data_IF_037166566682
#
_entry.id   IF_037166566682
#
_cell.length_a   1.000
_cell.length_b   1.000
_cell.length_c   1.000
_cell.angle_alpha   90.00
_cell.angle_beta   90.00
_cell.angle_gamma   90.00
#
_symmetry.space_group_name_H-M   'P 1'
#
loop_
_entity.id
_entity.type
_entity.pdbx_description
1 polymer ?
#
# COMPACT_ATOMS: atom_id res chain seq x y z
N UNK A 1 24.92 61.71 -11.13
CA UNK A 1 25.58 60.58 -11.78
C UNK A 1 24.90 59.15 -10.59
N UNK A 2 23.86 58.91 -10.92
CA UNK A 2 22.78 57.80 -10.14
C UNK A 2 21.94 57.21 -11.16
N UNK A 3 22.83 55.32 -11.62
CA UNK A 3 22.16 54.75 -12.63
C UNK A 3 21.20 54.21 -11.65
N UNK A 4 19.70 54.49 -12.29
CA UNK A 4 18.27 53.96 -11.88
C UNK A 4 18.55 52.47 -12.89
N UNK A 5 18.42 51.41 -12.00
CA UNK A 5 18.59 50.00 -12.72
C UNK A 5 16.62 49.35 -12.29
N UNK A 6 15.91 49.94 -13.71
CA UNK A 6 14.84 49.35 -13.86
C UNK A 6 14.91 47.89 -14.11
N UNK A 7 14.44 46.92 -13.27
CA UNK A 7 14.13 45.65 -13.54
C UNK A 7 12.96 45.04 -14.18
N UNK A 8 12.67 45.03 -15.69
CA UNK A 8 11.37 44.65 -16.23
C UNK A 8 11.25 43.13 -15.79
N UNK A 9 10.36 42.39 -15.31
CA UNK A 9 9.83 40.95 -15.25
C UNK A 9 8.69 41.39 -16.27
N UNK A 10 9.29 40.68 -17.59
CA UNK A 10 8.17 39.97 -18.25
C UNK A 10 7.80 38.68 -18.53
N UNK A 11 6.66 38.19 -17.85
CA UNK A 11 6.05 36.67 -17.77
C UNK A 11 5.42 36.47 -19.28
N UNK A 12 6.16 35.50 -20.17
CA UNK A 12 5.93 34.72 -21.38
C UNK A 12 5.18 33.98 -21.09
N UNK A 13 4.19 34.15 -21.04
CA UNK A 13 2.79 32.60 -20.98
C UNK A 13 3.33 31.80 -22.29
N UNK A 14 3.76 30.57 -22.07
CA UNK A 14 4.21 29.53 -22.93
C UNK A 14 3.09 28.31 -22.95
N UNK A 15 2.28 28.84 -23.78
CA UNK A 15 1.15 27.76 -23.93
C UNK A 15 1.68 26.19 -24.43
N UNK A 16 2.27 25.00 -23.98
CA UNK A 16 3.01 24.07 -24.52
C UNK A 16 1.41 22.91 -24.95
N UNK A 17 0.88 23.05 -26.12
CA UNK A 17 -0.03 21.72 -26.49
C UNK A 17 0.47 20.29 -26.64
N UNK A 18 0.34 19.43 -26.02
CA UNK A 18 0.77 18.41 -26.31
C UNK A 18 0.44 17.49 -27.39
N UNK A 19 1.56 17.38 -28.24
CA UNK A 19 1.54 16.61 -29.34
C UNK A 19 0.93 15.26 -29.33
N UNK A 20 -0.53 14.91 -30.32
CA UNK A 20 -0.75 14.09 -30.30
C UNK A 20 -0.05 12.68 -30.82
N UNK A 21 0.35 12.17 -30.06
CA UNK A 21 1.17 11.01 -30.72
C UNK A 21 0.56 10.12 -31.11
N UNK A 22 0.41 9.63 -32.05
CA UNK A 22 -0.45 8.47 -32.95
C UNK A 22 0.46 7.09 -32.47
N UNK A 23 0.09 6.04 -31.29
CA UNK A 23 0.26 5.09 -31.41
C UNK A 23 -0.41 4.16 -31.83
N UNK A 24 0.17 3.38 -33.26
CA UNK A 24 0.00 2.36 -33.54
C UNK A 24 -0.02 0.98 -32.63
N UNK A 25 -0.69 0.52 -32.39
CA UNK A 25 -1.54 -0.19 -31.34
C UNK A 25 -0.33 -1.68 -31.84
N UNK A 26 0.99 -1.82 -31.46
CA UNK A 26 1.57 -3.23 -31.43
C UNK A 26 0.87 -4.09 -30.34
N UNK A 27 0.30 -5.03 -30.95
CA UNK A 27 -0.38 -6.13 -30.55
C UNK A 27 0.90 -7.13 -29.52
N UNK A 28 1.07 -6.44 -28.59
CA UNK A 28 2.03 -8.05 -27.47
C UNK A 28 1.40 -8.97 -27.90
N UNK A 29 2.14 -10.26 -27.71
CA UNK A 29 1.67 -11.42 -28.21
C UNK A 29 0.98 -11.87 -26.47
N UNK A 30 -0.21 -12.43 -26.61
CA UNK A 30 -0.89 -13.02 -25.27
C UNK A 30 -0.19 -14.49 -25.22
N UNK A 31 0.59 -14.55 -24.23
CA UNK A 31 0.73 -15.74 -23.33
C UNK A 31 -0.60 -16.28 -23.30
N UNK A 32 -1.98 -17.16 -23.50
CA UNK A 32 -2.51 -17.42 -23.34
C UNK A 32 -2.21 -18.69 -22.73
N UNK A 33 -2.67 -18.79 -21.20
CA UNK A 33 -2.47 -20.36 -20.51
C UNK A 33 -3.23 -21.62 -21.15
N UNK A 34 -2.67 -22.49 -21.32
CA UNK A 34 -3.18 -23.70 -21.67
C UNK A 34 -4.53 -24.26 -21.29
N UNK A 35 -5.29 -24.44 -21.77
CA UNK A 35 -6.55 -24.43 -21.02
C UNK A 35 -6.70 -26.77 -20.67
N UNK A 36 -6.19 -27.01 -19.96
CA UNK A 36 -6.71 -28.84 -19.32
C UNK A 36 -8.07 -29.19 -19.30
N UNK A 37 -9.10 -29.99 -20.03
CA UNK A 37 -9.82 -30.31 -19.99
C UNK A 37 -10.00 -31.92 -19.99
N UNK A 38 -10.65 -32.23 -18.29
CA UNK A 38 -10.42 -33.48 -17.72
C UNK A 38 -11.86 -33.63 -17.57
N UNK A 39 -12.33 -34.67 -18.74
CA UNK A 39 -13.62 -35.21 -18.91
C UNK A 39 -13.50 -36.66 -17.77
N UNK A 40 -14.35 -36.26 -16.73
CA UNK A 40 -14.86 -37.12 -15.87
C UNK A 40 -14.78 -39.10 -15.86
N UNK A 41 -13.32 -40.08 -15.88
CA UNK A 41 -13.96 -41.58 -16.14
C UNK A 41 -12.70 -41.83 -17.09
N UNK A 42 -11.46 -41.71 -17.06
CA UNK A 42 -10.47 -43.27 -18.21
C UNK A 42 -8.94 -42.34 -18.28
N UNK A 43 -8.30 -43.00 -17.72
CA UNK A 43 -7.13 -42.69 -17.38
C UNK A 43 -6.23 -42.12 -18.99
N UNK A 44 -6.32 -41.01 -19.71
CA UNK A 44 -5.52 -40.61 -20.55
C UNK A 44 -5.49 -39.44 -20.58
N UNK A 45 -4.36 -38.65 -20.71
CA UNK A 45 -4.53 -37.19 -20.82
C UNK A 45 -3.94 -36.81 -22.30
N UNK A 46 -4.83 -36.01 -23.02
CA UNK A 46 -4.37 -35.54 -24.34
C UNK A 46 -4.41 -34.30 -23.95
N UNK A 47 -3.57 -33.75 -25.13
CA UNK A 47 -3.19 -32.15 -25.26
C UNK A 47 -3.71 -32.20 -26.47
N UNK A 48 -4.40 -30.96 -26.80
CA UNK A 48 -4.70 -30.68 -28.40
C UNK A 48 -3.95 -29.79 -28.88
N UNK A 49 -3.06 -29.42 -29.94
CA UNK A 49 -2.55 -28.26 -30.72
C UNK A 49 -3.46 -28.18 -31.77
N UNK A 50 -4.17 -27.45 -31.89
CA UNK A 50 -4.73 -27.03 -33.62
C UNK A 50 -3.38 -26.58 -34.47
N UNK A 51 -2.43 -27.21 -35.18
CA UNK A 51 -2.58 -27.06 -36.63
C UNK A 51 -2.85 -27.43 -37.77
N UNK A 52 -3.34 -26.76 -38.37
CA UNK A 52 -4.65 -26.78 -39.64
C UNK A 52 -2.83 -26.86 -40.46
N UNK A 53 -2.76 -28.10 -41.46
CA UNK A 53 -2.41 -28.34 -42.31
C UNK A 53 -2.72 -29.41 -43.17
N UNK A 54 -3.30 -29.38 -44.63
CA UNK A 54 -3.91 -30.00 -45.37
C UNK A 54 -2.64 -30.63 -45.94
N UNK A 55 -3.21 -32.11 -46.04
CA UNK A 55 -2.57 -32.75 -47.43
C UNK A 55 -2.78 -34.35 -47.66
N UNK A 56 -3.40 -35.01 -48.25
CA UNK A 56 -3.46 -36.27 -48.65
C UNK A 56 -2.98 -37.90 -47.67
N UNK A 57 -3.44 -38.63 -47.83
CA UNK A 57 -3.96 -39.59 -48.84
C UNK A 57 -4.01 -41.12 -48.48
N UNK A 58 -4.83 -41.67 -49.02
CA UNK A 58 -4.89 -43.29 -49.48
C UNK A 58 -5.57 -44.46 -47.95
N UNK A 59 -6.60 -44.33 -48.34
CA UNK A 59 -7.13 -46.08 -49.15
C UNK A 59 -6.92 -47.36 -49.00
N UNK A 60 -7.74 -47.52 -48.21
CA UNK A 60 -7.48 -49.25 -48.25
C UNK A 60 -9.07 -49.55 -47.61
N UNK A 61 -10.43 -49.84 -47.58
CA UNK A 61 -10.79 -51.19 -48.43
C UNK A 61 -10.66 -52.41 -48.02
N UNK A 62 -11.58 -53.53 -47.39
CA UNK A 62 -11.91 -54.38 -47.51
C UNK A 62 -12.75 -54.44 -46.25
N UNK A 63 -14.05 -55.01 -46.04
CA UNK A 63 -14.94 -55.83 -47.29
C UNK A 63 -15.01 -57.17 -46.28
N UNK A 64 -16.27 -57.62 -45.50
CA UNK A 64 -16.99 -58.94 -45.89
C UNK A 64 -16.03 -60.24 -45.33
N UNK A 65 -17.53 -60.49 -44.41
CA UNK A 65 -17.80 -62.02 -44.41
C UNK A 65 -16.77 -63.28 -43.87
N UNK A 66 -17.22 -63.79 -42.92
CA UNK A 66 -17.85 -65.32 -43.02
C UNK A 66 -18.73 -65.90 -41.97
N UNK A 67 -19.51 -66.16 -42.01
CA UNK A 67 -20.37 -67.40 -41.05
C UNK A 67 -19.79 -68.94 -42.23
N UNK A 68 -19.63 -69.68 -40.91
CA UNK A 68 -20.08 -70.95 -41.43
C UNK A 68 -20.67 -71.89 -40.34
N UNK A 69 -22.03 -72.02 -40.01
CA UNK A 69 -22.71 -73.52 -39.88
C UNK A 69 -22.46 -75.01 -40.67
N UNK A 70 -21.97 -75.63 -40.12
CA UNK A 70 -22.28 -77.01 -40.84
C UNK A 70 -23.68 -78.35 -39.88
N UNK A 71 -24.61 -77.77 -40.45
CA UNK A 71 -25.54 -79.68 -40.49
C UNK A 71 -25.12 -80.23 -41.77
N UNK A 72 -24.94 -81.06 -41.01
CA UNK A 72 -24.94 -82.62 -41.99
C UNK A 72 -25.91 -83.58 -40.62
N UNK A 73 -26.74 -83.83 -41.70
CA UNK A 73 -27.90 -84.86 -41.83
C UNK A 73 -27.24 -86.36 -41.82
N UNK A 74 -28.14 -87.03 -41.19
CA UNK A 74 -28.33 -88.46 -41.61
C UNK A 74 -28.48 -89.79 -40.78
N UNK A 75 -29.72 -90.25 -40.44
CA UNK A 75 -29.91 -90.93 -39.60
C UNK A 75 -29.29 -92.86 -39.98
N UNK A 76 -29.06 -93.47 -39.15
CA UNK A 76 -28.81 -94.93 -38.98
C UNK A 76 -28.08 -96.07 -39.69
N UNK A 77 -27.05 -96.22 -39.39
CA UNK A 77 -26.70 -97.77 -39.53
C UNK A 77 -25.33 -97.98 -38.62
N UNK A 78 -24.96 -99.07 -38.29
CA UNK A 78 -24.16 -99.80 -37.52
C UNK A 78 -23.24 -99.00 -36.51
N UNK A 79 -23.73 -99.32 -35.38
CA UNK A 79 -22.87 -99.02 -33.49
C UNK A 79 -22.40 -100.26 -33.66
N UNK A 80 -20.87 -100.62 -34.14
CA UNK A 80 -19.96 -101.19 -33.57
C UNK A 80 -18.66 -100.69 -34.05
N UNK A 81 -18.19 -99.57 -35.08
CA UNK A 81 -17.19 -98.93 -34.96
C UNK A 81 -16.42 -97.86 -34.04
N UNK A 82 -17.65 -97.02 -33.19
CA UNK A 82 -16.97 -95.65 -32.91
C UNK A 82 -16.14 -95.48 -31.77
N UNK A 83 -15.45 -96.61 -31.00
CA UNK A 83 -14.85 -96.67 -29.60
C UNK A 83 -13.40 -96.54 -29.80
N UNK A 84 -13.32 -97.48 -30.86
CA UNK A 84 -11.75 -96.93 -31.49
C UNK A 84 -11.32 -95.71 -31.95
N UNK A 85 -11.79 -95.34 -32.96
CA UNK A 85 -11.62 -93.81 -33.36
C UNK A 85 -11.88 -93.17 -32.61
N UNK A 86 -12.66 -93.09 -31.56
CA UNK A 86 -12.70 -92.18 -30.22
C UNK A 86 -11.29 -92.05 -29.65
N UNK A 87 -10.93 -93.20 -29.45
CA UNK A 87 -9.98 -93.83 -28.61
C UNK A 87 -8.61 -93.30 -29.46
N UNK A 88 -8.49 -93.38 -30.79
CA UNK A 88 -7.65 -92.75 -31.62
C UNK A 88 -7.72 -91.01 -31.50
N UNK A 89 -8.88 -90.70 -31.55
CA UNK A 89 -8.54 -89.01 -31.75
C UNK A 89 -8.44 -88.70 -30.43
N UNK A 90 -8.81 -89.19 -29.40
CA UNK A 90 -8.31 -88.82 -27.90
C UNK A 90 -6.86 -89.00 -27.86
N UNK A 91 -6.22 -90.06 -28.57
CA UNK A 91 -4.75 -90.21 -28.35
C UNK A 91 -3.85 -89.22 -29.62
N UNK A 92 -4.39 -88.59 -30.16
CA UNK A 92 -3.86 -87.76 -31.37
C UNK A 92 -4.38 -86.37 -30.70
N UNK A 93 -4.97 -86.06 -30.13
CA UNK A 93 -4.96 -85.19 -29.03
C UNK A 93 -4.20 -84.57 -27.77
N UNK A 94 -3.91 -86.31 -27.04
CA UNK A 94 -3.19 -86.16 -26.11
C UNK A 94 -1.91 -86.04 -26.92
N UNK A 95 -1.10 -87.10 -28.14
CA UNK A 95 0.08 -86.75 -28.64
C UNK A 95 0.22 -84.85 -28.73
N UNK A 96 -0.72 -84.08 -29.59
CA UNK A 96 -0.43 -82.91 -30.04
C UNK A 96 -0.39 -82.03 -28.57
N UNK A 97 -1.03 -82.29 -27.19
CA UNK A 97 -1.07 -82.11 -25.97
C UNK A 97 0.36 -82.03 -25.66
N UNK A 98 0.79 -83.37 -25.69
CA UNK A 98 2.06 -83.56 -25.41
C UNK A 98 3.38 -82.70 -25.95
N UNK A 99 3.30 -82.57 -27.46
CA UNK A 99 3.88 -81.71 -28.40
C UNK A 99 3.85 -80.20 -28.16
N UNK A 100 3.15 -80.04 -27.79
CA UNK A 100 2.40 -78.74 -27.53
C UNK A 100 3.47 -78.47 -25.75
N UNK A 101 2.94 -79.13 -25.00
CA UNK A 101 3.39 -78.75 -23.39
C UNK A 101 5.21 -78.73 -23.96
N UNK A 102 5.70 -79.81 -24.93
CA UNK A 102 6.94 -79.76 -24.96
C UNK A 102 7.49 -78.73 -25.67
N UNK A 103 6.95 -77.74 -26.46
CA UNK A 103 7.02 -76.77 -27.15
C UNK A 103 7.71 -75.66 -26.34
N UNK A 104 6.43 -75.54 -25.49
CA UNK A 104 6.30 -74.53 -24.29
C UNK A 104 7.34 -74.62 -23.17
N UNK A 105 7.77 -75.93 -23.10
CA UNK A 105 9.06 -76.07 -22.06
C UNK A 105 9.89 -75.33 -22.56
N UNK A 106 10.47 -75.96 -23.91
CA UNK A 106 11.46 -75.45 -24.71
C UNK A 106 11.52 -74.12 -24.43
N UNK A 107 10.11 -73.22 -24.91
CA UNK A 107 10.24 -71.93 -24.94
C UNK A 107 10.76 -71.18 -24.00
N UNK A 108 9.88 -71.68 -22.90
CA UNK A 108 10.39 -71.49 -21.35
C UNK A 108 11.70 -71.39 -20.70
N UNK A 109 12.15 -72.77 -21.41
CA UNK A 109 13.98 -72.95 -20.61
C UNK A 109 14.79 -71.56 -21.58
N UNK A 110 14.23 -71.46 -22.99
CA UNK A 110 15.10 -70.43 -23.78
C UNK A 110 14.81 -68.87 -23.31
N UNK A 111 13.56 -68.40 -22.64
CA UNK A 111 13.38 -67.31 -21.73
C UNK A 111 13.95 -67.17 -20.68
N UNK A 112 14.07 -68.06 -19.78
CA UNK A 112 14.96 -68.11 -19.10
C UNK A 112 16.34 -67.92 -19.22
N UNK A 113 16.67 -68.13 -20.26
CA UNK A 113 18.35 -67.97 -20.39
C UNK A 113 18.74 -66.80 -20.62
N UNK A 114 17.12 -66.46 -21.49
CA UNK A 114 17.42 -64.29 -22.17
C UNK A 114 17.56 -63.75 -20.59
N UNK A 115 16.65 -64.14 -19.58
CA UNK A 115 16.08 -63.28 -18.76
C UNK A 115 17.86 -63.38 -17.47
N UNK A 116 18.17 -64.59 -17.68
CA UNK A 116 19.49 -64.47 -16.65
C UNK A 116 20.38 -63.99 -17.56
N UNK A 117 20.72 -63.83 -18.88
CA UNK A 117 21.54 -63.13 -19.35
C UNK A 117 21.45 -61.44 -19.44
N UNK A 118 20.08 -60.85 -19.11
CA UNK A 118 19.91 -59.97 -19.63
C UNK A 118 20.18 -59.02 -17.67
N UNK A 119 19.92 -59.97 -16.96
CA UNK A 119 20.23 -59.44 -15.72
C UNK A 119 21.68 -59.52 -15.02
N UNK A 120 22.60 -60.39 -15.97
CA UNK A 120 23.90 -60.51 -15.64
C UNK A 120 24.59 -59.39 -16.63
N UNK A 121 24.09 -58.91 -17.72
CA UNK A 121 24.70 -58.05 -18.72
C UNK A 121 23.96 -56.63 -17.87
N UNK A 122 23.02 -56.81 -17.11
CA UNK A 122 22.73 -55.59 -16.10
C UNK A 122 23.20 -55.04 -14.95
N UNK A 123 24.16 -55.46 -15.22
CA UNK A 123 25.60 -55.06 -13.64
C UNK A 123 24.84 -53.83 -13.01
N UNK A 124 25.18 -53.76 -11.70
CA UNK A 124 24.40 -52.52 -10.55
C UNK A 124 25.01 -51.00 -10.85
N UNK A 125 23.65 -50.86 -11.69
CA UNK A 125 24.36 -49.36 -11.66
C UNK A 125 24.87 -48.04 -10.88
N UNK A 126 26.07 -48.61 -10.50
CA UNK A 126 27.14 -48.05 -10.02
C UNK A 126 27.61 -46.30 -10.67
N UNK A 127 26.48 -45.47 -10.89
CA UNK A 127 27.09 -43.82 -11.04
C UNK A 127 27.33 -43.89 -10.11
N UNK A 128 28.60 -42.81 -9.55
CA UNK A 128 29.62 -42.55 -8.51
C UNK A 128 28.91 -40.85 -8.60
N UNK A 129 28.01 -40.41 -7.50
CA UNK A 129 27.27 -39.01 -7.97
C UNK A 129 27.90 -38.34 -6.53
N UNK A 130 29.13 -38.61 -5.82
CA UNK A 130 30.15 -38.09 -4.72
C UNK A 130 30.33 -37.06 -5.30
N UNK A 131 30.99 -37.10 -6.12
CA UNK A 131 31.60 -35.66 -6.95
C UNK A 131 30.21 -34.58 -6.53
N UNK A 132 29.36 -34.45 -7.37
CA UNK A 132 28.36 -33.45 -6.96
C UNK A 132 27.88 -33.16 -5.91
N UNK A 133 27.78 -34.44 -4.46
CA UNK A 133 27.63 -33.93 -3.45
C UNK A 133 28.36 -32.78 -3.24
N UNK A 134 29.42 -32.60 -3.04
CA UNK A 134 30.48 -31.96 -2.54
C UNK A 134 29.95 -30.44 -2.93
N UNK A 135 29.98 -30.08 -4.42
CA UNK A 135 29.33 -29.00 -4.84
C UNK A 135 28.03 -28.38 -4.26
N UNK A 136 27.07 -29.74 -4.24
CA UNK A 136 25.92 -29.12 -3.65
C UNK A 136 25.99 -28.60 -2.05
N UNK A 137 26.42 -29.17 -1.66
CA UNK A 137 27.09 -29.03 -0.33
C UNK A 137 27.57 -27.57 -0.19
N UNK A 138 29.04 -27.42 -0.83
CA UNK A 138 29.63 -25.61 -1.00
C UNK A 138 28.54 -24.64 -1.64
N UNK A 139 27.72 -25.18 -2.61
CA UNK A 139 25.86 -24.25 -2.69
C UNK A 139 25.68 -23.89 -1.38
N UNK A 140 25.02 -24.75 -1.54
CA UNK A 140 23.92 -25.04 -0.01
C UNK A 140 24.75 -24.22 0.99
N UNK A 141 25.65 -23.74 1.23
CA UNK A 141 26.82 -23.46 2.46
C UNK A 141 26.26 -21.60 1.56
N UNK A 142 26.87 -21.30 0.33
CA UNK A 142 26.57 -20.17 -0.35
C UNK A 142 25.48 -19.44 0.14
N UNK A 143 24.81 -20.35 -0.28
CA UNK A 143 23.06 -19.94 -0.45
C UNK A 143 22.46 -19.64 1.21
N UNK A 144 23.25 -20.04 2.28
CA UNK A 144 22.79 -19.92 3.66
C UNK A 144 23.88 -19.09 4.15
N UNK A 145 25.13 -18.60 3.85
CA UNK A 145 25.65 -17.28 4.27
C UNK A 145 25.38 -16.02 3.62
N UNK A 146 24.66 -16.01 2.18
CA UNK A 146 24.04 -15.01 1.70
C UNK A 146 22.62 -14.64 2.14
N UNK A 147 21.85 -15.82 2.48
CA UNK A 147 20.53 -15.57 3.45
C UNK A 147 21.05 -14.84 5.00
N UNK A 148 21.77 -15.41 5.84
CA UNK A 148 22.30 -14.61 6.53
C UNK A 148 22.97 -13.71 7.06
N UNK A 149 23.85 -13.01 5.58
CA UNK A 149 24.29 -11.55 5.46
C UNK A 149 22.95 -10.47 4.62
N UNK A 150 21.94 -11.26 4.24
CA UNK A 150 20.96 -10.44 3.81
C UNK A 150 20.06 -10.15 5.12
N UNK A 151 19.40 -10.66 5.76
CA UNK A 151 19.27 -10.67 7.19
C UNK A 151 19.31 -9.78 8.22
N UNK A 152 21.23 -9.74 8.10
CA UNK A 152 21.77 -8.58 8.89
C UNK A 152 21.86 -7.42 8.25
N UNK A 153 21.91 -7.13 6.73
CA UNK A 153 21.89 -6.38 6.09
C UNK A 153 20.20 -5.50 6.32
N UNK A 154 19.32 -6.14 6.14
CA UNK A 154 17.61 -5.87 6.20
C UNK A 154 17.69 -5.09 8.10
N UNK A 155 17.98 -5.83 9.21
CA UNK A 155 18.68 -5.17 10.45
C UNK A 155 19.19 -3.95 10.83
N UNK A 156 20.40 -3.99 9.76
CA UNK A 156 21.24 -2.81 9.61
C UNK A 156 20.37 -1.37 9.00
N UNK A 157 19.78 -1.92 8.11
CA UNK A 157 18.85 -1.00 7.03
C UNK A 157 17.51 -0.81 8.32
N UNK A 158 16.98 -1.53 8.84
CA UNK A 158 15.81 -1.41 10.18
C UNK A 158 16.86 0.21 10.90
N UNK A 159 17.65 -0.80 11.66
CA UNK A 159 18.46 0.17 12.36
C UNK A 159 18.49 1.54 11.66
N UNK A 160 18.89 2.19 10.96
CA UNK A 160 19.44 3.00 10.32
C UNK A 160 18.28 3.82 9.78
N UNK A 161 17.16 2.86 9.93
CA UNK A 161 15.52 4.21 9.49
C UNK A 161 15.47 4.20 11.00
N UNK A 162 15.57 3.66 11.78
CA UNK A 162 14.98 3.74 13.55
C UNK A 162 15.67 5.28 13.66
N UNK A 163 16.97 5.07 13.49
CA UNK A 163 17.98 6.19 13.90
C UNK A 163 18.09 7.60 12.89
N UNK A 164 16.95 7.06 11.64
CA UNK A 164 16.90 8.89 10.97
C UNK A 164 15.66 9.24 11.35
N UNK A 165 14.84 8.21 11.69
CA UNK A 165 13.18 8.82 12.52
C UNK A 165 13.41 9.66 13.42
N UNK A 166 14.09 9.33 14.40
CA UNK A 166 14.54 9.40 16.03
C UNK A 166 15.30 11.09 15.74
N UNK A 167 16.40 11.16 14.47
CA UNK A 167 16.44 12.58 14.38
C UNK A 167 15.70 13.20 14.24
N UNK A 168 14.99 12.65 13.25
CA UNK A 168 13.94 13.90 12.57
C UNK A 168 12.72 14.41 13.42
N UNK A 169 12.29 13.40 14.31
CA UNK A 169 11.46 13.68 16.01
C UNK A 169 12.39 14.67 16.31
N UNK A 170 13.45 14.74 16.62
CA UNK A 170 14.30 15.76 17.84
C UNK A 170 14.33 17.28 17.32
N UNK A 171 14.82 17.15 15.80
CA UNK A 171 15.00 17.99 14.71
C UNK A 171 13.46 18.83 14.87
N UNK A 172 12.16 18.20 14.95
CA UNK A 172 11.22 19.07 14.70
C UNK A 172 10.91 19.51 16.32
N UNK A 173 10.83 18.61 17.23
CA UNK A 173 11.46 19.62 18.65
C UNK A 173 11.93 20.69 19.16
N UNK A 174 13.37 20.28 18.24
CA UNK A 174 14.42 21.42 18.50
C UNK A 174 13.81 22.66 17.60
N UNK A 175 13.70 22.41 16.42
CA UNK A 175 12.83 23.63 15.99
C UNK A 175 11.51 24.03 15.87
N UNK A 176 10.86 23.39 16.49
CA UNK A 176 9.61 24.35 17.01
C UNK A 176 9.91 25.21 18.60
N UNK A 177 10.67 24.40 19.30
CA UNK A 177 11.66 25.33 20.97
C UNK A 177 12.45 26.74 20.19
N UNK A 178 12.94 26.37 19.46
CA UNK A 178 13.54 27.67 18.49
C UNK A 178 12.45 28.69 18.17
N UNK A 179 11.62 27.86 17.34
CA UNK A 179 10.47 29.42 16.73
C UNK A 179 9.74 30.08 17.75
N UNK A 180 9.54 29.03 19.43
CA UNK A 180 8.69 29.62 20.21
C UNK A 180 9.87 30.75 21.05
N UNK A 181 11.33 30.47 21.08
CA UNK A 181 12.39 31.38 21.44
C UNK A 181 12.43 32.59 20.92
N UNK A 182 12.19 32.66 19.59
CA UNK A 182 12.51 33.40 18.84
C UNK A 182 11.47 34.47 18.59
N UNK A 183 9.64 34.08 18.95
CA UNK A 183 8.45 34.67 19.04
C UNK A 183 8.99 35.53 20.32
N UNK A 184 9.09 35.14 21.27
CA UNK A 184 9.41 35.17 22.84
C UNK A 184 10.66 36.57 22.71
N UNK A 185 11.72 36.46 22.13
CA UNK A 185 12.64 37.58 21.16
C UNK A 185 12.01 38.17 20.39
N UNK A 186 10.96 38.52 19.71
CA UNK A 186 10.31 39.56 18.76
C UNK A 186 9.59 39.98 19.69
N UNK A 187 8.77 39.41 20.62
CA UNK A 187 7.96 40.09 21.76
C UNK A 187 8.75 41.31 22.70
N UNK A 188 10.03 40.83 23.16
CA UNK A 188 10.46 40.90 24.17
C UNK A 188 10.96 42.50 23.50
N UNK A 189 11.69 42.72 22.23
CA UNK A 189 11.82 43.50 21.80
C UNK A 189 10.97 44.50 21.23
N UNK A 190 9.87 44.12 20.65
CA UNK A 190 8.45 44.81 20.84
C UNK A 190 8.45 45.90 22.27
N UNK A 191 7.96 45.16 23.53
CA UNK A 191 8.09 45.71 24.49
C UNK A 191 9.12 46.42 25.03
N UNK A 192 10.40 46.48 24.57
CA UNK A 192 11.56 47.85 24.70
C UNK A 192 11.10 48.76 24.26
N UNK A 193 10.78 48.18 22.68
CA UNK A 193 10.25 49.76 21.92
C UNK A 193 9.08 50.54 22.35
N UNK A 194 8.11 49.36 23.02
CA UNK A 194 6.98 50.09 23.42
C UNK A 194 7.25 50.93 25.02
N UNK A 195 8.11 49.74 25.97
CA UNK A 195 8.51 50.78 27.05
C UNK A 195 9.13 52.00 27.04
N UNK A 196 10.37 51.72 25.60
CA UNK A 196 10.66 53.37 25.17
C UNK A 196 10.23 54.72 24.86
N UNK A 197 9.04 54.39 24.23
CA UNK A 197 7.97 55.21 23.35
C UNK A 197 7.11 55.55 24.91
N UNK A 198 7.20 55.47 25.81
CA UNK A 198 6.51 55.32 27.24
C UNK A 198 7.00 56.51 27.87
N UNK A 199 8.19 55.70 28.12
CA UNK A 199 9.40 56.50 28.89
C UNK A 199 9.74 57.46 28.16
N UNK A 200 9.90 58.17 26.49
CA UNK A 200 9.79 59.02 25.70
C UNK A 200 8.49 60.16 25.77
N UNK A 201 7.36 60.10 26.19
CA UNK A 201 6.49 60.42 26.19
C UNK A 201 6.01 61.06 27.65
N UNK A 202 6.59 60.36 28.67
CA UNK A 202 6.88 60.24 29.81
C UNK A 202 8.23 62.11 29.85
N UNK A 203 8.54 61.54 29.48
CA UNK A 203 10.29 62.55 29.18
C UNK A 203 9.36 64.05 28.66
N UNK A 204 8.83 63.91 27.66
CA UNK A 204 8.27 64.94 27.32
C UNK A 204 7.35 65.64 27.97
N UNK A 205 6.44 65.04 28.83
CA UNK A 205 5.18 65.80 29.34
C UNK A 205 6.50 66.33 30.89
N UNK A 206 7.24 65.82 31.27
CA UNK A 206 8.08 66.57 32.42
C UNK A 206 8.45 67.87 31.62
N UNK A 207 9.12 67.32 30.35
CA UNK A 207 9.35 69.01 30.09
C UNK A 207 8.52 69.94 29.86
N UNK A 208 7.57 69.29 29.07
CA UNK A 208 6.12 70.44 29.36
C UNK A 208 5.93 70.98 30.55
N UNK A 209 6.06 70.70 31.47
CA UNK A 209 5.27 70.89 33.08
C UNK A 209 6.61 71.70 33.76
N UNK A 210 7.97 71.22 33.22
CA UNK A 210 8.75 72.50 33.56
C UNK A 210 9.01 73.49 32.71
N UNK A 211 8.44 73.84 31.94
CA UNK A 211 8.40 75.05 30.76
C UNK A 211 7.16 75.51 31.48
N UNK A 212 6.15 75.10 31.37
CA UNK A 212 4.92 75.73 32.59
C UNK A 212 5.19 76.44 33.35
N UNK A 213 5.99 75.80 34.67
CA UNK A 213 6.37 75.95 35.77
C UNK A 213 7.41 77.33 35.59
N UNK A 214 7.96 77.81 34.88
CA UNK A 214 9.37 78.36 34.00
C UNK A 214 8.09 79.60 33.90
N UNK A 215 7.12 79.51 32.33
CA UNK A 215 6.47 80.30 32.20
C UNK A 215 5.48 81.20 33.17
N UNK A 216 4.92 80.00 34.43
CA UNK A 216 4.34 81.11 35.50
C UNK A 216 5.55 81.50 36.35
N UNK A 217 6.21 81.09 36.79
CA UNK A 217 7.06 81.68 37.84
C UNK A 217 7.72 83.07 36.89
N UNK A 218 7.43 83.29 35.76
CA UNK A 218 7.83 84.02 34.90
C UNK A 218 6.65 85.43 34.73
N UNK A 219 6.10 84.82 34.27
CA UNK A 219 4.64 85.79 34.87
C UNK A 219 4.42 86.37 36.25
N UNK A 220 4.58 85.95 37.06
CA UNK A 220 4.50 86.07 38.42
C UNK A 220 5.30 87.28 38.77
N UNK A 221 6.84 87.30 38.45
CA UNK A 221 7.80 88.32 38.42
C UNK A 221 7.54 88.84 38.04
N UNK A 222 7.37 89.02 36.67
CA UNK A 222 6.41 90.23 36.12
C UNK A 222 5.15 90.70 36.46
N UNK A 223 4.56 90.42 36.81
CA UNK A 223 3.23 90.77 37.72
C UNK A 223 3.03 91.55 39.19
N UNK A 224 4.45 91.14 40.00
CA UNK A 224 5.18 91.60 40.76
C UNK A 224 5.79 93.04 40.77
N UNK A 225 6.38 93.10 39.79
CA UNK A 225 6.80 94.03 39.24
C UNK A 225 6.42 95.13 38.64
N UNK A 226 5.34 94.59 38.07
CA UNK A 226 4.50 95.61 37.51
C UNK A 226 3.67 96.33 38.47
N UNK A 227 3.30 95.29 39.86
CA UNK A 227 2.26 96.16 40.78
C UNK A 227 3.40 96.87 41.94
N UNK A 228 4.70 96.51 41.62
CA UNK A 228 5.95 97.22 42.54
C UNK A 228 5.80 98.62 41.35
N UNK A 229 6.19 98.89 40.05
CA UNK A 229 6.13 100.02 39.66
C UNK A 229 4.89 100.43 39.87
N UNK A 230 3.29 99.66 39.79
CA UNK A 230 2.50 101.07 40.21
C UNK A 230 2.27 101.73 41.56
N UNK A 231 3.03 100.24 42.59
CA UNK A 231 3.10 100.87 43.98
C UNK A 231 4.26 102.26 43.74
N UNK A 232 5.43 101.93 43.02
CA UNK A 232 5.99 103.51 43.02
C UNK A 232 5.45 104.45 42.36
N UNK A 233 4.66 104.32 41.03
CA UNK A 233 3.81 105.42 40.58
C UNK A 233 2.69 105.69 41.52
N UNK A 234 2.07 105.46 42.36
CA UNK A 234 1.44 105.57 43.21
C UNK A 234 1.84 106.06 44.17
N UNK A 235 3.24 106.21 44.71
CA UNK A 235 4.10 107.14 45.20
C UNK A 235 3.78 108.85 44.30
N UNK A 236 2.59 109.48 45.11
CA UNK A 236 2.27 110.72 44.99
C UNK A 236 3.38 111.75 44.95
N UNK A 237 4.21 111.94 43.06
CA UNK A 237 4.61 113.32 42.95
C UNK A 237 3.19 113.49 42.14
N UNK A 238 2.34 114.62 41.88
CA UNK A 238 1.68 115.36 41.09
C UNK A 238 2.56 116.74 40.60
N UNK A 239 3.39 116.19 39.61
CA UNK A 239 3.84 117.82 39.37
C UNK A 239 2.99 117.98 37.75
N UNK A 240 2.34 118.87 37.80
CA UNK A 240 1.48 119.63 36.70
C UNK A 240 2.65 120.16 35.96
N UNK A 241 3.18 119.48 35.12
CA UNK A 241 3.86 119.87 33.74
C UNK A 241 3.30 120.18 32.59
N UNK A 242 2.38 121.39 32.32
CA UNK A 242 1.52 121.57 31.67
C UNK A 242 1.86 121.71 30.33
N UNK A 243 2.25 121.19 29.11
CA UNK A 243 2.85 121.89 28.03
C UNK A 243 2.17 122.70 27.10
N UNK A 244 2.64 124.10 27.10
CA UNK A 244 2.11 124.84 26.03
C UNK A 244 1.05 124.37 25.15
N UNK A 245 0.15 125.31 24.36
CA UNK A 245 -0.59 124.78 24.00
C UNK A 245 -0.71 123.42 22.68
N UNK A 246 -0.49 122.61 22.98
CA UNK A 246 -0.40 122.19 21.40
C UNK A 246 -1.95 122.10 20.68
N UNK A 247 -2.21 122.15 19.36
CA UNK A 247 -3.00 122.65 18.29
C UNK A 247 -3.67 121.47 17.83
N UNK A 248 -5.14 121.77 19.16
CA UNK A 248 -6.32 120.95 19.29
C UNK A 248 -6.15 120.08 18.33
N UNK A 249 -6.51 120.62 17.05
CA UNK A 249 -6.72 120.10 15.66
C UNK A 249 -5.18 119.26 14.91
N UNK A 250 -4.23 119.46 15.29
CA UNK A 250 -3.02 118.48 15.47
C UNK A 250 -3.43 117.35 16.25
N UNK A 251 -3.76 117.02 17.40
CA UNK A 251 -4.17 116.21 18.30
C UNK A 251 -5.31 115.25 18.10
N UNK A 252 -6.22 115.77 17.45
CA UNK A 252 -7.48 115.52 16.60
C UNK A 252 -7.01 114.67 15.37
N UNK A 253 -6.33 115.07 14.70
CA UNK A 253 -5.95 114.45 13.68
C UNK A 253 -5.24 113.17 13.53
N UNK A 254 -4.39 113.25 14.69
CA UNK A 254 -3.11 111.83 15.46
C UNK A 254 -3.88 111.03 16.06
N UNK A 255 -5.20 111.48 17.18
CA UNK A 255 -5.94 110.79 17.47
C UNK A 255 -6.67 109.57 16.23
N UNK A 256 -7.14 110.64 15.34
CA UNK A 256 -8.01 109.73 13.88
C UNK A 256 -7.27 109.13 12.96
N UNK A 257 -6.11 109.55 12.83
CA UNK A 257 -4.81 108.61 12.39
C UNK A 257 -4.20 107.15 12.52
N UNK A 258 -4.14 107.85 14.39
CA UNK A 258 -4.21 106.04 15.10
C UNK A 258 -5.07 105.25 15.11
N UNK A 259 -6.82 105.72 15.57
CA UNK A 259 -7.63 105.04 14.96
C UNK A 259 -7.90 104.34 13.58
N UNK A 260 -7.70 104.88 12.83
CA UNK A 260 -7.81 104.48 11.29
C UNK A 260 -5.95 103.42 11.42
N UNK A 261 -5.24 103.75 11.71
CA UNK A 261 -4.38 102.95 12.10
C UNK A 261 -4.55 101.39 12.54
N UNK A 262 -5.17 101.92 13.70
CA UNK A 262 -5.61 100.38 14.57
C UNK A 262 -6.75 99.77 14.09
N UNK A 263 -7.77 100.57 12.90
CA UNK A 263 -8.72 100.04 12.87
C UNK A 263 -8.39 98.93 11.15
N UNK A 264 -7.32 99.50 10.44
CA UNK A 264 -6.92 99.04 9.01
C UNK A 264 -6.19 97.67 9.91
N UNK A 265 -5.15 97.74 10.92
CA UNK A 265 -4.37 96.78 11.23
C UNK A 265 -5.17 95.74 11.94
N UNK A 266 -5.97 95.97 12.61
CA UNK A 266 -7.29 94.87 13.39
C UNK A 266 -7.73 94.45 12.30
N UNK A 267 -8.21 95.03 10.94
CA UNK A 267 -8.60 94.47 9.93
C UNK A 267 -7.44 93.30 9.04
N UNK A 268 -6.52 93.55 9.46
CA UNK A 268 -5.26 93.00 9.03
C UNK A 268 -4.96 91.83 9.54
N UNK A 269 -4.92 91.57 11.16
CA UNK A 269 -5.26 90.76 11.67
C UNK A 269 -6.22 89.58 11.69
N UNK A 270 -7.58 90.44 11.37
CA UNK A 270 -8.60 89.37 10.94
C UNK A 270 -8.50 88.98 9.87
N UNK A 271 -8.44 89.32 9.10
CA UNK A 271 -7.80 88.31 7.73
C UNK A 271 -6.71 87.44 7.82
N UNK A 272 -5.74 88.01 8.37
CA UNK A 272 -4.64 87.12 8.47
C UNK A 272 -5.10 85.52 9.18
N UNK A 273 -5.83 86.01 10.31
CA UNK A 273 -6.30 84.66 11.35
C UNK A 273 -7.94 84.11 10.54
N UNK A 274 -8.18 84.96 9.77
CA UNK A 274 -9.06 83.02 8.87
C UNK A 274 -8.37 82.86 7.75
N UNK A 275 -7.62 83.55 7.55
CA UNK A 275 -6.79 83.26 6.06
C UNK A 275 -6.29 81.51 6.80
N UNK A 276 -5.09 81.76 8.19
CA UNK A 276 -4.86 80.88 8.93
C UNK A 276 -5.77 79.46 9.51
N UNK A 277 -7.11 79.99 9.76
CA UNK A 277 -7.97 79.33 10.12
C UNK A 277 -8.62 78.17 9.21
N UNK A 278 -8.78 78.91 7.83
CA UNK A 278 -9.10 78.14 6.64
C UNK A 278 -8.42 77.08 6.30
N UNK A 279 -6.36 77.34 5.92
CA UNK A 279 -5.35 76.85 6.12
C UNK A 279 -5.69 75.62 6.85
N UNK A 280 -5.84 75.84 8.18
CA UNK A 280 -5.64 74.95 9.23
C UNK A 280 -7.04 73.78 8.98
N UNK A 281 -8.10 74.13 9.13
CA UNK A 281 -9.39 73.05 8.33
C UNK A 281 -8.79 72.46 7.33
N UNK A 282 -8.08 73.33 6.20
CA UNK A 282 -8.03 72.76 4.90
C UNK A 282 -6.93 71.51 4.74
N UNK A 283 -5.74 71.73 5.42
CA UNK A 283 -4.90 70.91 5.82
C UNK A 283 -5.56 69.70 6.89
N UNK A 284 -6.86 69.18 8.27
CA UNK A 284 -6.81 68.82 8.74
C UNK A 284 -7.96 67.79 7.93
N UNK A 285 -8.43 68.76 6.96
CA UNK A 285 -9.71 67.83 5.97
C UNK A 285 -8.74 66.94 5.03
N UNK A 286 -7.65 67.59 4.59
CA UNK A 286 -6.71 66.64 3.42
C UNK A 286 -6.14 65.60 4.22
N UNK A 287 -5.79 65.65 5.49
CA UNK A 287 -5.26 64.65 6.22
C UNK A 287 -6.39 63.64 6.68
N UNK A 288 -7.46 63.82 6.90
CA UNK A 288 -8.47 62.90 7.45
C UNK A 288 -9.03 62.36 6.39
N UNK A 289 -9.31 62.93 5.03
CA UNK A 289 -9.26 62.24 3.62
C UNK A 289 -8.27 61.30 2.93
N UNK A 290 -7.15 61.80 3.18
CA UNK A 290 -6.05 60.48 2.94
C UNK A 290 -6.25 59.35 4.07
N UNK A 291 -6.40 59.41 5.65
CA UNK A 291 -6.53 58.38 6.25
C UNK A 291 -7.74 57.54 5.75
N UNK A 292 -8.50 58.24 5.68
CA UNK A 292 -10.06 57.66 5.04
C UNK A 292 -9.70 56.77 3.69
N UNK A 293 -8.83 56.91 3.16
CA UNK A 293 -8.55 56.44 1.94
C UNK A 293 -7.58 55.54 2.12
N UNK A 294 -6.95 55.80 3.55
CA UNK A 294 -5.91 54.26 3.80
C UNK A 294 -6.72 53.32 4.15
N UNK A 295 -7.52 54.11 4.93
CA UNK A 295 -8.77 52.71 5.65
C UNK A 295 -9.55 51.73 4.51
N UNK A 296 -9.78 52.49 3.58
CA UNK A 296 -10.58 51.91 2.95
C UNK A 296 -9.58 51.05 1.30
N UNK A 297 -8.79 51.34 1.18
CA UNK A 297 -7.37 50.59 1.06
C UNK A 297 -7.27 48.96 1.43
N UNK A 298 -7.04 49.42 3.07
CA UNK A 298 -6.86 48.53 3.79
C UNK A 298 -7.82 47.03 3.87
N UNK A 299 -8.96 48.02 4.13
CA UNK A 299 -9.97 47.34 4.19
C UNK A 299 -10.13 46.37 2.34
N UNK A 300 -10.10 46.86 1.56
CA UNK A 300 -10.58 46.41 0.22
C UNK A 300 -9.27 44.80 0.29
N UNK A 301 -7.56 45.20 0.52
CA UNK A 301 -7.29 44.29 1.01
C UNK A 301 -7.44 43.42 1.41
N UNK A 302 -7.81 43.74 3.24
CA UNK A 302 -8.08 42.29 3.88
C UNK A 302 -9.81 41.79 3.47
N UNK A 303 -10.71 42.41 2.63
CA UNK A 303 -11.79 41.62 1.66
C UNK A 303 -11.23 40.53 0.79
N UNK A 304 -10.03 41.17 -0.15
CA UNK A 304 -9.17 40.08 -1.04
C UNK A 304 -8.66 39.07 -0.45
N UNK A 305 -8.08 39.22 0.60
CA UNK A 305 -7.39 38.22 1.31
C UNK A 305 -8.40 37.20 2.00
N UNK A 306 -9.26 37.59 2.52
CA UNK A 306 -10.89 36.61 3.17
C UNK A 306 -11.06 35.66 1.96
N UNK A 307 -11.66 36.38 0.90
CA UNK A 307 -12.06 35.71 -0.43
C UNK A 307 -11.07 34.41 -1.28
N UNK A 308 -9.95 35.31 -0.91
CA UNK A 308 -8.50 33.85 -1.12
C UNK A 308 -8.17 33.01 -0.47
N UNK A 309 -8.21 33.27 0.84
CA UNK A 309 -8.69 32.03 2.18
C UNK A 309 -9.60 31.25 1.86
N UNK A 310 -11.03 32.09 1.51
CA UNK A 310 -12.15 31.02 1.46
C UNK A 310 -11.94 29.89 0.23
N UNK A 311 -11.75 30.56 -0.82
CA UNK A 311 -11.37 29.75 -2.47
C UNK A 311 -10.02 28.97 -1.87
N UNK A 312 -9.08 28.93 -1.43
CA UNK A 312 -8.14 28.04 -0.63
C UNK A 312 -8.34 26.79 0.03
N UNK A 313 -9.42 26.99 0.78
CA UNK A 313 -9.99 26.40 2.01
C UNK A 313 -11.57 25.73 1.44
N UNK A 314 -11.85 25.93 0.16
CA UNK A 314 -12.91 25.12 -0.71
C UNK A 314 -11.88 24.23 -1.23
N UNK A 315 -10.65 24.95 -2.03
CA UNK A 315 -10.37 23.73 -2.72
C UNK A 315 -9.30 22.43 -2.25
N UNK A 316 -9.19 23.39 -0.69
CA UNK A 316 -8.45 21.90 0.48
C UNK A 316 -9.74 20.99 0.46
N UNK A 317 -10.95 21.35 0.68
CA UNK A 317 -11.90 20.53 1.05
C UNK A 317 -12.13 19.40 -0.05
N UNK A 318 -12.44 20.19 -1.37
CA UNK A 318 -12.67 18.87 -2.63
C UNK A 318 -11.65 18.33 -2.83
N UNK A 319 -10.31 18.75 -2.27
CA UNK A 319 -9.25 17.84 -2.58
C UNK A 319 -9.18 17.10 -1.84
N UNK A 320 -9.62 16.96 -0.41
CA UNK A 320 -9.91 16.07 0.76
C UNK A 320 -10.92 15.16 0.39
N UNK A 321 -11.98 15.88 0.22
CA UNK A 321 -13.22 14.83 -0.37
C UNK A 321 -12.79 13.73 -2.03
N UNK A 322 -12.39 14.19 -2.81
CA UNK A 322 -11.65 13.92 -3.84
C UNK A 322 -10.51 12.17 -3.21
N UNK A 323 -9.71 12.69 -2.34
CA UNK A 323 -8.68 11.95 -1.58
C UNK A 323 -9.41 10.65 -0.49
N UNK A 324 -10.48 11.44 -0.03
CA UNK A 324 -11.56 10.28 1.31
C UNK A 324 -12.16 9.22 -0.16
N UNK A 325 -12.59 9.74 -1.41
CA UNK A 325 -13.45 9.28 -2.62
C UNK A 325 -12.57 8.04 -2.97
N UNK A 326 -11.23 8.41 -3.10
CA UNK A 326 -10.43 7.38 -4.17
C UNK A 326 -10.31 6.12 -2.54
N UNK A 327 -10.18 7.12 -1.57
CA UNK A 327 -9.53 5.94 -0.52
C UNK A 327 -10.70 4.59 -0.27
N UNK A 328 -11.79 5.41 -0.77
CA UNK A 328 -13.34 4.51 -0.06
C UNK A 328 -13.34 3.29 -1.34
N UNK A 329 -13.15 4.28 -2.75
CA UNK A 329 -13.18 3.15 -3.99
C UNK A 329 -12.14 1.72 -4.11
N UNK A 330 -10.63 2.43 -3.34
CA UNK A 330 -9.45 1.40 -3.38
C UNK A 330 -10.25 0.37 -2.57
N UNK A 331 -9.89 0.74 -0.79
CA UNK A 331 -10.98 -0.18 0.15
C UNK A 331 -12.22 -1.21 -0.30
N UNK A 332 -13.11 -0.95 -1.21
CA UNK A 332 -14.32 -1.40 -1.79
C UNK A 332 -13.46 -2.50 -2.96
N UNK A 333 -12.63 -1.97 -3.44
CA UNK A 333 -12.19 -2.84 -4.89
C UNK A 333 -11.08 -4.02 -3.76
N UNK A 334 -10.20 -3.66 -2.78
CA UNK A 334 -9.86 -5.02 -2.51
C UNK A 334 -10.96 -5.76 -1.20
N UNK A 335 -11.70 -5.04 -0.76
CA UNK A 335 -12.04 -6.19 0.04
C UNK A 335 -13.44 -6.87 -0.91
N UNK A 336 -13.77 -6.39 -2.16
CA UNK A 336 -13.97 -7.36 -3.39
C UNK A 336 -13.09 -8.44 -3.77
N UNK A 337 -12.07 -8.04 -3.73
CA UNK A 337 -10.89 -9.10 -4.37
C UNK A 337 -10.78 -10.12 -3.34
N UNK A 338 -10.30 -9.64 -2.09
CA UNK A 338 -10.40 -10.58 -0.90
C UNK A 338 -11.89 -11.52 -0.78
N UNK A 339 -12.93 -11.04 -0.93
CA UNK A 339 -13.84 -12.02 -1.01
C UNK A 339 -14.05 -13.22 -2.13
N UNK A 340 -13.48 -12.41 -3.70
CA UNK A 340 -13.19 -12.94 -4.65
C UNK A 340 -12.34 -14.24 -4.23
N UNK A 341 -11.53 -14.26 -3.01
CA UNK A 341 -10.49 -15.26 -2.88
C UNK A 341 -10.66 -16.04 -1.92
N UNK A 342 -11.85 -15.65 -1.23
CA UNK A 342 -12.06 -16.29 -0.06
C UNK A 342 -12.83 -17.23 -0.59
N UNK A 343 -13.90 -16.93 -2.00
CA UNK A 343 -14.79 -17.59 -2.34
C UNK A 343 -14.07 -19.19 -2.84
N UNK A 344 -12.68 -19.12 -3.94
CA UNK A 344 -12.05 -19.81 -4.13
C UNK A 344 -11.55 -20.80 -3.53
N UNK A 345 -11.35 -19.69 -1.74
CA UNK A 345 -10.63 -20.95 -0.51
C UNK A 345 -11.53 -21.72 -0.44
N UNK A 346 -12.92 -21.57 -0.03
CA UNK A 346 -13.58 -22.11 0.39
C UNK A 346 -14.15 -23.18 -0.30
N UNK A 347 -14.10 -23.44 -1.78
CA UNK A 347 -14.36 -24.37 -2.96
C UNK A 347 -13.14 -25.05 -3.03
N UNK A 348 -12.40 -24.50 -3.14
CA UNK A 348 -10.97 -25.57 -3.08
C UNK A 348 -11.44 -26.75 -1.49
N UNK A 349 -11.42 -25.90 -0.67
CA UNK A 349 -11.42 -26.46 0.99
C UNK A 349 -12.87 -27.88 0.67
N UNK A 350 -13.92 -27.34 -0.15
CA UNK A 350 -15.22 -28.23 -0.39
C UNK A 350 -14.49 -29.11 -1.37
N UNK A 351 -13.63 -28.86 -2.58
CA UNK A 351 -13.21 -30.45 -3.35
C UNK A 351 -12.37 -30.96 -2.30
N UNK A 352 -11.59 -30.79 -1.45
CA UNK A 352 -10.40 -31.55 -0.59
C UNK A 352 -11.19 -32.33 0.62
N UNK A 353 -12.37 -31.89 0.96
CA UNK A 353 -12.81 -32.32 2.02
C UNK A 353 -13.73 -33.56 1.06
N UNK A 354 -14.28 -33.69 -0.33
CA UNK A 354 -14.75 -34.23 -0.81
C UNK A 354 -14.12 -35.42 -1.47
N UNK A 355 -13.00 -35.17 -1.52
CA UNK A 355 -11.41 -35.95 -1.98
C UNK A 355 -11.36 -37.00 -0.96
N UNK A 356 -10.83 -36.38 0.54
CA UNK A 356 -10.86 -36.93 1.60
C UNK A 356 -12.13 -38.49 2.02
N UNK A 357 -13.06 -37.84 1.31
CA UNK A 357 -14.73 -38.79 1.92
C UNK A 357 -14.00 -40.08 1.11
N UNK A 358 -13.97 -39.39 -0.48
CA UNK A 358 -13.94 -40.53 -1.75
C UNK A 358 -12.97 -41.54 -1.29
N UNK A 359 -11.72 -41.08 -0.77
CA UNK A 359 -10.75 -41.81 -0.55
C UNK A 359 -10.92 -42.82 0.38
N UNK A 360 -11.93 -42.34 1.61
CA UNK A 360 -12.21 -42.73 3.05
C UNK A 360 -13.15 -44.30 2.60
N UNK A 361 -14.16 -43.57 1.75
CA UNK A 361 -15.21 -44.87 0.79
C UNK A 361 -14.28 -45.82 0.45
N UNK A 362 -13.36 -45.53 -0.62
CA UNK A 362 -12.77 -46.52 -1.64
C UNK A 362 -11.75 -47.47 -0.34
N UNK A 363 -11.28 -46.80 0.86
CA UNK A 363 -10.81 -47.90 2.15
C UNK A 363 -11.61 -48.77 2.73
N UNK A 364 -12.54 -48.42 2.68
CA UNK A 364 -13.58 -49.31 3.15
C UNK A 364 -13.91 -50.35 2.58
N UNK A 365 -14.33 -50.23 1.13
CA UNK A 365 -14.84 -50.82 0.25
C UNK A 365 -13.82 -52.22 -0.73
N UNK A 366 -11.96 -51.43 -0.62
CA UNK A 366 -10.79 -52.30 -0.44
C UNK A 366 -10.77 -53.46 0.78
N UNK A 367 -11.45 -52.59 2.52
CA UNK A 367 -11.49 -53.42 3.48
C UNK A 367 -12.23 -54.58 3.25
N UNK A 368 -13.24 -54.27 2.90
CA UNK A 368 -14.64 -55.36 2.47
C UNK A 368 -14.04 -56.34 1.44
N UNK A 369 -13.53 -55.95 0.70
CA UNK A 369 -13.58 -56.73 -0.86
C UNK A 369 -11.96 -57.83 -0.45
N UNK A 370 -11.04 -57.34 0.75
CA UNK A 370 -9.89 -57.65 1.27
C UNK A 370 -10.57 -59.09 2.18
N UNK A 371 -11.82 -58.50 2.80
CA UNK A 371 -12.39 -59.44 3.74
C UNK A 371 -12.82 -60.30 2.91
N UNK A 372 -14.09 -60.37 2.14
CA UNK A 372 -14.27 -61.35 1.43
C UNK A 372 -13.58 -62.34 0.36
N UNK A 373 -12.58 -61.78 -0.04
CA UNK A 373 -11.26 -62.59 -0.77
C UNK A 373 -10.64 -63.75 0.61
N UNK A 374 -10.40 -63.15 1.69
CA UNK A 374 -9.86 -64.11 2.69
C UNK A 374 -10.87 -65.08 3.27
N UNK A 375 -12.03 -64.59 3.11
CA UNK A 375 -13.07 -65.85 3.45
C UNK A 375 -12.76 -66.91 2.27
N UNK A 376 -13.06 -66.58 1.24
CA UNK A 376 -12.90 -67.58 -0.58
C UNK A 376 -11.81 -67.99 -0.24
N UNK A 377 -10.77 -67.52 -0.06
CA UNK A 377 -9.46 -68.52 -0.10
C UNK A 377 -9.54 -69.54 1.44
N UNK A 378 -10.14 -69.19 2.43
CA UNK A 378 -9.95 -69.96 3.73
C UNK A 378 -10.99 -71.17 2.90
N UNK A 379 -11.75 -70.79 1.72
CA UNK A 379 -12.94 -72.27 1.70
C UNK A 379 -12.68 -72.39 0.25
N UNK A 380 -11.22 -71.99 -0.23
CA UNK A 380 -11.00 -73.08 -1.18
C UNK A 380 -9.78 -73.72 -0.43
N UNK A 381 -9.36 -73.57 0.66
CA UNK A 381 -8.29 -74.25 1.21
C UNK A 381 -8.72 -75.59 1.93
N UNK A 382 -10.24 -75.09 2.24
CA UNK A 382 -11.01 -76.14 2.51
C UNK A 382 -11.31 -77.36 1.22
N UNK A 383 -11.68 -76.91 -0.02
CA UNK A 383 -12.02 -77.74 -0.48
C UNK A 383 -10.87 -78.42 -1.38
N UNK A 384 -9.61 -78.06 -1.35
CA UNK A 384 -8.65 -78.13 -1.64
C UNK A 384 -8.37 -79.96 -0.34
N UNK A 385 -8.68 -79.31 0.68
CA UNK A 385 -7.80 -80.69 1.70
C UNK A 385 -8.95 -81.76 1.34
N UNK A 386 -10.03 -81.47 1.13
CA UNK A 386 -11.15 -82.68 0.82
C UNK A 386 -11.28 -83.42 -0.24
N UNK A 387 -10.65 -82.79 -1.30
CA UNK A 387 -10.26 -83.27 -2.53
C UNK A 387 -8.91 -83.76 -2.24
N UNK A 388 -7.67 -83.79 -1.33
CA UNK A 388 -6.60 -84.10 -2.17
C UNK A 388 -6.95 -85.76 -0.71
N UNK A 389 -8.10 -85.79 -0.23
CA UNK A 389 -8.06 -87.28 0.28
C UNK A 389 -7.74 -87.44 2.11
N UNK A 390 -7.48 -85.65 2.13
CA UNK A 390 -7.34 -85.54 3.90
C UNK A 390 -8.53 -86.42 4.66
N UNK A 391 -8.48 -86.86 5.78
CA UNK A 391 -9.49 -87.25 6.92
C UNK A 391 -9.96 -85.87 7.63
N UNK A 392 -10.92 -85.23 6.92
CA UNK A 392 -11.86 -84.13 7.18
C UNK A 392 -12.27 -84.40 8.68
N UNK A 393 -11.39 -83.40 9.57
CA UNK A 393 -12.08 -84.64 11.04
C UNK A 393 -12.62 -82.72 11.32
N UNK A 394 -13.48 -82.44 11.92
CA UNK A 394 -14.45 -81.40 12.39
C UNK A 394 -14.03 -80.31 13.44
N UNK A 395 -12.76 -80.01 14.08
CA UNK A 395 -11.83 -80.03 14.67
C UNK A 395 -11.71 -78.90 13.91
N UNK A 396 -10.86 -79.08 12.70
CA UNK A 396 -10.11 -77.68 11.81
C UNK A 396 -10.47 -76.64 10.99
N UNK A 397 -12.25 -76.96 11.12
CA UNK A 397 -12.68 -75.80 10.90
C UNK A 397 -13.14 -75.06 11.80
N UNK A 398 -12.58 -75.26 12.78
CA UNK A 398 -13.01 -74.83 14.46
C UNK A 398 -11.47 -73.59 14.43
N UNK A 399 -9.99 -74.14 14.24
CA UNK A 399 -9.08 -73.75 13.98
C UNK A 399 -8.51 -72.61 13.16
N UNK A 400 -9.08 -72.07 12.33
CA UNK A 400 -8.79 -71.22 11.54
C UNK A 400 -9.66 -69.68 12.13
N UNK A 401 -9.93 -69.69 12.97
CA UNK A 401 -10.16 -68.59 14.27
C UNK A 401 -8.72 -68.05 14.51
N UNK A 402 -7.83 -68.09 14.19
CA UNK A 402 -6.35 -67.25 14.49
C UNK A 402 -6.53 -66.13 14.85
N UNK A 403 -6.68 -65.38 15.89
CA UNK A 403 -6.87 -64.03 16.03
C UNK A 403 -5.57 -63.58 15.58
N UNK A 404 -6.05 -62.59 14.74
CA UNK A 404 -5.14 -61.55 14.33
C UNK A 404 -5.18 -60.55 15.00
N UNK A 405 -3.62 -60.38 15.82
CA UNK A 405 -3.14 -59.70 16.55
C UNK A 405 -2.86 -58.04 16.01
N UNK A 406 -3.60 -57.78 15.78
CA UNK A 406 -3.49 -55.97 14.98
C UNK A 406 -2.36 -55.31 16.25
N UNK A 407 -1.90 -54.92 15.17
CA UNK A 407 -0.06 -54.16 16.09
C UNK A 407 -0.58 -52.71 15.81
N UNK A 408 -1.01 -51.45 16.47
CA UNK A 408 -1.27 -50.14 16.50
C UNK A 408 0.30 -50.00 16.39
N UNK A 409 1.07 -48.50 15.17
CA UNK A 409 1.91 -47.89 15.05
C UNK A 409 1.63 -46.67 15.37
N UNK A 410 1.53 -45.86 16.63
CA UNK A 410 1.31 -44.46 15.95
C UNK A 410 2.74 -43.78 15.98
N UNK A 411 2.82 -43.15 15.15
CA UNK A 411 4.05 -42.19 14.71
C UNK A 411 3.66 -40.75 15.03
N UNK A 412 4.32 -40.05 15.91
CA UNK A 412 4.40 -38.86 16.05
C UNK A 412 5.27 -37.93 15.35
N UNK A 413 5.11 -37.03 14.70
CA UNK A 413 5.76 -35.95 13.93
C UNK A 413 6.23 -34.75 14.08
N UNK A 414 7.38 -34.23 15.20
CA UNK A 414 7.18 -32.67 15.06
C UNK A 414 8.21 -31.65 14.33
N UNK A 415 6.98 -30.87 13.56
CA UNK A 415 7.68 -30.17 12.29
C UNK A 415 7.92 -28.60 12.85
N UNK A 416 8.70 -28.17 13.10
CA UNK A 416 9.11 -26.75 12.98
C UNK A 416 10.02 -26.26 11.23
N UNK A 417 9.00 -25.03 11.17
CA UNK A 417 9.54 -24.12 9.56
C UNK A 417 9.24 -25.87 8.56
N UNK A 418 8.35 -26.57 8.55
CA UNK A 418 8.09 -27.49 7.84
C UNK A 418 8.96 -28.55 7.11
N UNK A 419 10.50 -28.43 8.39
CA UNK A 419 11.39 -29.43 8.83
C UNK A 419 10.78 -30.54 9.74
N UNK A 420 11.27 -32.13 9.46
CA UNK A 420 11.28 -32.96 10.90
C UNK A 420 12.34 -32.82 11.32
N UNK A 421 11.79 -32.43 13.24
CA UNK A 421 13.07 -32.12 13.55
C UNK A 421 13.31 -33.53 14.69
N UNK A 422 12.31 -33.89 14.93
CA UNK A 422 12.38 -35.35 15.36
C UNK A 422 10.75 -36.07 15.19
N UNK A 423 11.38 -37.23 15.19
CA UNK A 423 10.21 -38.86 15.12
C UNK A 423 10.16 -39.94 16.22
N UNK A 424 9.02 -40.10 16.53
CA UNK A 424 8.89 -41.08 17.54
C UNK A 424 7.74 -41.99 17.13
N UNK A 425 8.23 -43.15 17.19
CA UNK A 425 7.36 -44.31 16.79
C UNK A 425 7.23 -45.32 18.14
N UNK A 426 5.74 -45.37 18.35
CA UNK A 426 5.61 -46.28 19.71
C UNK A 426 4.23 -47.09 18.81
N UNK A 427 4.73 -48.58 19.10
CA UNK A 427 4.23 -50.03 18.88
C UNK A 427 3.21 -50.28 20.12
N UNK A 428 1.98 -50.31 19.97
CA UNK A 428 1.10 -50.95 20.83
C UNK A 428 0.34 -52.41 20.20
N UNK A 429 0.78 -53.21 21.06
CA UNK A 429 0.13 -54.38 20.30
C UNK A 429 -1.47 -54.67 21.48
N UNK A 430 -2.59 -54.73 20.32
CA UNK A 430 -4.02 -54.93 20.74
C UNK A 430 -4.44 -56.40 21.17
#
# INVERSE_FOLDING_TARGET
MQTSRQTTYSVRSSSSRPSAVSASRASLPVYRASSIHGGAGGSRISVSSSMRSSLGAGMSSGAGGFSSGVQVCGNSADIMGNEKFAMQNLNDRLANYLETVRNLEQANHKLEIKIKEALEKSGPDFRDYSKYQSIINDLRKKVFDATTDNARLVLNIDNARLAADDFRVKYESELSIRQSVEADIVGLRKLIDDTNLSRMNLESEIEALKEELIHLKKNHDNEVMELRTQVSQSGVHVDIDAPKGQDLAQIMAEIRAKYEKMALKNQEELKAWHETQIIEVQTQVSQSTEALKGAQTEMNDLRRQIQTLEIELDSQRNLKGSMEGTLRETEMRYSMEVESLNSIMLGLEAELTQLRNKIQLQTQDYEALLNIKMKLEAEIATYRRLLDGEDFRLQDALEEQKTVKTKVMTVTQTLVDGKVVSSSTETKNL
#
